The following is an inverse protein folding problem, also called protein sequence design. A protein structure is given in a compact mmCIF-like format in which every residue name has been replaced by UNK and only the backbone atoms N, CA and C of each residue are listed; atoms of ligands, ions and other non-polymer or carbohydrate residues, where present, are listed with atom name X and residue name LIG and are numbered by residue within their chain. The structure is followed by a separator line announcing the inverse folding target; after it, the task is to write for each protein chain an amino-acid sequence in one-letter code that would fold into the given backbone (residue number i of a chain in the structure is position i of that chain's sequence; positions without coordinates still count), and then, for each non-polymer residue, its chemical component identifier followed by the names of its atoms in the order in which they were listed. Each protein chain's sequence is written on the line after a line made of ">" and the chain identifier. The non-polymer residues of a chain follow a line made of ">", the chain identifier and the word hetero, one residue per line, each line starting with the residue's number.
data_IF_959204067675
#
_entry.id   IF_959204067675
#
_cell.length_a   1.000
_cell.length_b   1.000
_cell.length_c   1.000
_cell.angle_alpha   90.00
_cell.angle_beta   90.00
_cell.angle_gamma   90.00
#
_symmetry.space_group_name_H-M   'P 1'
#
loop_
_entity.id
_entity.type
_entity.pdbx_description
1 polymer ?
#
# COMPACT_ATOMS: atom_id res chain seq x y z
N UNK A 1 -29.17 -6.59 35.92
CA UNK A 1 -28.54 -5.25 35.18
C UNK A 1 -28.38 -6.11 33.58
N UNK A 2 -29.14 -5.21 32.63
CA UNK A 2 -29.61 -5.90 31.66
C UNK A 2 -30.02 -5.11 30.92
N UNK A 3 -28.99 -3.81 30.89
CA UNK A 3 -29.23 -2.46 29.97
C UNK A 3 -28.17 -1.71 29.64
N UNK A 4 -27.79 -1.90 28.90
CA UNK A 4 -26.37 -0.92 28.53
C UNK A 4 -25.76 -1.62 27.29
N UNK A 5 -26.56 -1.65 26.12
CA UNK A 5 -26.25 -2.58 24.73
C UNK A 5 -27.28 -1.62 23.49
N UNK A 6 -28.13 -0.77 24.29
CA UNK A 6 -29.00 0.06 23.15
C UNK A 6 -28.29 0.73 21.97
N UNK A 7 -27.75 0.40 21.34
CA UNK A 7 -26.74 1.00 20.39
C UNK A 7 -27.43 1.87 19.53
N UNK A 8 -27.17 3.17 18.83
CA UNK A 8 -27.65 4.06 18.24
C UNK A 8 -27.46 3.42 16.88
N UNK A 9 -28.64 2.94 16.45
CA UNK A 9 -28.67 2.40 14.98
C UNK A 9 -28.92 3.88 13.84
N UNK A 10 -27.91 4.90 14.45
CA UNK A 10 -28.01 6.01 13.13
C UNK A 10 -26.88 6.32 13.05
N UNK A 11 -26.29 5.05 11.76
CA UNK A 11 -25.09 5.70 11.03
C UNK A 11 -26.19 6.01 9.54
N UNK A 12 -25.47 7.37 9.50
CA UNK A 12 -25.93 7.87 8.17
C UNK A 12 -25.73 6.62 6.96
N UNK A 13 -26.85 6.35 6.19
CA UNK A 13 -26.81 5.65 5.05
C UNK A 13 -25.93 6.61 4.04
N UNK A 14 -24.94 6.67 3.66
CA UNK A 14 -24.57 7.14 2.33
C UNK A 14 -24.70 6.01 1.42
N UNK A 15 -26.02 6.87 0.21
CA UNK A 15 -26.52 6.21 -0.87
C UNK A 15 -25.06 5.27 -1.58
N UNK A 16 -25.69 4.56 -1.69
CA UNK A 16 -25.14 3.04 -3.06
C UNK A 16 -25.07 3.39 -3.72
N UNK A 17 -24.12 4.26 -4.82
CA UNK A 17 -23.93 4.79 -5.81
C UNK A 17 -23.01 3.62 -6.68
N UNK A 18 -23.25 2.13 -6.31
CA UNK A 18 -23.18 1.41 -7.58
C UNK A 18 -21.95 0.64 -7.61
N UNK A 19 -20.88 1.61 -7.28
CA UNK A 19 -19.47 0.90 -7.39
C UNK A 19 -18.78 -0.10 -6.20
N UNK A 20 -18.08 -0.91 -6.99
CA UNK A 20 -17.17 -2.27 -5.82
C UNK A 20 -16.08 -0.75 -5.11
N UNK A 21 -17.09 -0.88 -3.58
CA UNK A 21 -16.58 0.26 -2.77
C UNK A 21 -15.66 -0.77 -1.60
N UNK A 22 -14.34 -1.02 -1.88
CA UNK A 22 -13.30 -0.89 -1.56
C UNK A 22 -12.70 0.60 -0.93
N UNK A 23 -14.42 1.47 -0.68
CA UNK A 23 -13.91 2.76 -0.03
C UNK A 23 -14.42 1.87 1.75
N UNK A 24 -13.05 1.23 2.04
CA UNK A 24 -13.18 1.33 3.71
C UNK A 24 -12.64 2.64 4.41
N UNK A 25 -12.00 3.55 3.31
CA UNK A 25 -11.71 4.93 3.89
C UNK A 25 -12.35 6.14 3.50
N UNK A 26 -13.25 6.57 5.17
CA UNK A 26 -13.73 7.94 5.02
C UNK A 26 -13.34 8.98 4.48
N UNK A 27 -13.53 9.49 3.23
CA UNK A 27 -13.38 10.89 2.26
C UNK A 27 -13.20 12.32 3.01
N UNK A 28 -13.29 12.16 4.49
CA UNK A 28 -13.07 13.14 5.39
C UNK A 28 -12.57 13.16 6.76
N UNK A 29 -11.98 11.36 6.72
CA UNK A 29 -10.68 11.05 7.85
C UNK A 29 -9.76 12.23 8.13
N UNK A 30 -9.33 12.77 9.19
CA UNK A 30 -8.17 13.32 9.66
C UNK A 30 -7.09 13.10 10.43
N UNK A 31 -7.13 11.37 10.88
CA UNK A 31 -6.34 10.97 11.31
C UNK A 31 -6.19 9.26 10.94
N UNK A 32 -5.27 8.67 11.72
CA UNK A 32 -5.16 7.12 10.83
C UNK A 32 -6.14 6.88 11.63
N UNK A 33 -6.30 6.57 13.02
CA UNK A 33 -7.51 6.02 13.67
C UNK A 33 -8.72 6.23 13.39
N UNK A 34 -9.27 7.14 12.50
CA UNK A 34 -10.52 6.98 11.54
C UNK A 34 -10.61 6.09 10.73
N UNK A 35 -9.56 6.02 9.95
CA UNK A 35 -9.54 4.53 9.17
C UNK A 35 -9.38 3.26 9.15
N UNK A 36 -9.31 3.12 10.36
CA UNK A 36 -9.22 1.48 10.43
C UNK A 36 -8.61 1.20 12.02
N UNK A 37 -8.36 -0.05 11.96
CA UNK A 37 -7.50 -0.21 12.99
C UNK A 37 -6.26 -0.70 12.83
N UNK A 38 -4.91 -0.10 13.70
CA UNK A 38 -4.03 -0.31 13.81
C UNK A 38 -3.28 -1.69 14.25
N UNK A 39 -2.82 -2.53 13.29
CA UNK A 39 -2.42 -4.13 14.12
C UNK A 39 -0.96 -3.32 13.83
N UNK A 40 -0.23 -4.00 15.04
CA UNK A 40 1.29 -3.71 15.15
C UNK A 40 2.28 -5.22 14.04
N UNK A 41 3.07 -5.57 14.25
CA UNK A 41 3.76 -6.64 13.16
C UNK A 41 3.58 -7.87 14.16
N UNK A 42 2.35 -8.72 13.84
CA UNK A 42 1.85 -9.74 14.38
C UNK A 42 2.32 -11.34 13.06
N UNK A 43 2.36 -12.44 13.89
CA UNK A 43 2.47 -13.46 12.96
C UNK A 43 1.28 -13.75 13.14
N UNK A 44 0.63 -14.01 12.16
CA UNK A 44 -0.59 -14.32 11.35
C UNK A 44 -0.54 -15.85 11.62
N UNK A 45 0.34 -16.31 11.19
CA UNK A 45 0.71 -17.83 11.00
C UNK A 45 2.30 -18.33 11.69
N UNK A 46 2.00 -19.46 12.40
CA UNK A 46 3.04 -19.70 12.96
C UNK A 46 3.41 -21.40 12.72
N UNK A 47 4.33 -21.97 12.69
CA UNK A 47 4.75 -23.05 12.21
C UNK A 47 3.24 -23.93 11.41
N UNK A 48 3.04 -23.41 10.34
CA UNK A 48 1.89 -23.56 9.95
C UNK A 48 0.88 -23.82 10.47
N UNK A 49 0.31 -22.64 11.44
CA UNK A 49 -1.03 -22.77 12.12
C UNK A 49 -1.23 -21.39 11.49
N UNK A 50 -2.26 -21.27 12.00
CA UNK A 50 -3.36 -19.44 11.55
C UNK A 50 -3.75 -19.66 12.97
N UNK A 51 -3.25 -18.03 13.42
CA UNK A 51 -3.71 -17.77 14.93
C UNK A 51 -5.38 -17.15 14.67
N UNK A 52 -6.17 -17.82 14.94
CA UNK A 52 -7.30 -18.18 15.12
C UNK A 52 -7.82 -16.50 15.53
N UNK A 53 -7.17 -16.89 16.67
CA UNK A 53 -7.82 -15.60 17.53
C UNK A 53 -7.85 -14.04 16.89
N UNK A 54 -6.54 -13.87 15.99
CA UNK A 54 -6.11 -12.72 15.27
C UNK A 54 -7.45 -12.40 14.26
N UNK A 55 -7.44 -13.76 13.66
CA UNK A 55 -8.36 -13.56 12.62
C UNK A 55 -9.87 -13.39 13.05
N UNK A 56 -10.03 -13.65 13.86
CA UNK A 56 -11.70 -13.76 14.51
C UNK A 56 -11.28 -11.68 14.67
N UNK A 57 -10.78 -11.06 15.33
CA UNK A 57 -10.00 -10.06 15.56
C UNK A 57 -10.43 -9.21 14.20
N UNK A 58 -9.41 -9.55 13.54
CA UNK A 58 -9.57 -9.21 11.92
C UNK A 58 -10.87 -9.01 11.24
N UNK A 59 -11.58 -10.06 11.46
CA UNK A 59 -13.11 -10.17 10.67
C UNK A 59 -14.22 -9.67 11.46
N UNK A 60 -13.98 -9.55 12.69
CA UNK A 60 -14.69 -8.54 13.32
C UNK A 60 -14.73 -7.18 12.99
N UNK A 61 -13.59 -6.36 12.55
CA UNK A 61 -13.40 -4.84 12.65
C UNK A 61 -13.27 -4.74 10.94
N UNK A 62 -13.72 -5.76 10.06
CA UNK A 62 -14.11 -5.18 8.80
C UNK A 62 -15.26 -4.98 8.30
N UNK A 63 -16.15 -4.15 7.43
CA UNK A 63 -17.34 -4.17 6.95
C UNK A 63 -18.00 -5.70 6.19
N UNK A 64 -16.59 -5.98 4.89
CA UNK A 64 -17.06 -7.41 4.51
C UNK A 64 -16.19 -8.41 4.66
N UNK A 65 -16.51 -9.27 5.78
CA UNK A 65 -15.55 -10.02 6.37
C UNK A 65 -15.31 -11.45 5.47
N UNK A 66 -16.25 -11.23 4.84
CA UNK A 66 -16.00 -12.50 3.48
C UNK A 66 -14.92 -12.42 2.55
N UNK A 67 -15.39 -11.23 2.23
CA UNK A 67 -14.49 -10.69 1.50
C UNK A 67 -12.49 -10.31 1.63
N UNK A 68 -12.70 -9.84 2.97
CA UNK A 68 -11.53 -9.28 3.55
C UNK A 68 -10.47 -10.72 3.30
N UNK A 69 -11.33 -11.67 4.30
CA UNK A 69 -10.89 -13.28 4.28
C UNK A 69 -10.27 -14.04 3.24
N UNK A 70 -11.25 -13.91 1.97
CA UNK A 70 -10.46 -14.09 0.95
C UNK A 70 -9.61 -13.51 0.73
N UNK A 71 -8.80 -11.80 0.52
CA UNK A 71 -8.04 -11.95 0.14
C UNK A 71 -6.40 -12.13 1.34
N UNK A 72 -6.36 -12.57 2.51
CA UNK A 72 -6.07 -12.65 3.53
C UNK A 72 -5.91 -14.05 2.55
N UNK A 73 -6.75 -14.98 2.76
CA UNK A 73 -6.35 -16.46 2.66
C UNK A 73 -5.71 -16.66 0.85
N UNK A 74 -5.75 -15.35 0.18
CA UNK A 74 -5.21 -15.21 -1.28
C UNK A 74 -3.65 -14.90 -1.04
N UNK A 75 -3.32 -14.27 0.12
CA UNK A 75 -2.06 -13.66 0.35
C UNK A 75 -1.27 -14.83 1.27
N UNK A 76 -1.74 -15.94 1.66
CA UNK A 76 -1.47 -17.08 2.55
C UNK A 76 -0.78 -17.95 1.67
N UNK A 77 -1.91 -18.51 0.30
CA UNK A 77 -1.29 -19.61 -0.77
C UNK A 77 -0.34 -19.07 -1.46
N UNK A 78 -0.41 -17.20 -2.15
CA UNK A 78 0.96 -17.26 -2.42
C UNK A 78 2.01 -17.37 -1.57
N UNK A 79 2.14 -17.03 -0.30
CA UNK A 79 3.19 -17.21 0.48
C UNK A 79 3.48 -18.84 0.79
N UNK A 80 2.73 -19.52 0.64
CA UNK A 80 3.07 -20.83 0.60
C UNK A 80 3.35 -21.46 -0.67
N UNK A 81 2.82 -20.94 -2.30
CA UNK A 81 3.70 -20.72 -3.50
C UNK A 81 4.83 -20.60 -3.31
N UNK A 82 5.58 -19.80 -2.85
CA UNK A 82 6.53 -18.98 -2.85
C UNK A 82 7.62 -19.90 -2.12
N UNK A 83 7.11 -20.42 -1.24
CA UNK A 83 7.90 -21.18 -0.35
C UNK A 83 8.24 -22.85 -1.01
N UNK A 84 6.80 -23.05 -1.61
CA UNK A 84 7.71 -24.08 -2.33
C UNK A 84 7.82 -23.93 -3.47
N UNK A 85 7.94 -22.93 -3.96
CA UNK A 85 9.05 -23.11 -5.57
C UNK A 85 10.49 -22.85 -5.05
N UNK A 86 10.54 -21.88 -3.68
CA UNK A 86 11.91 -21.58 -3.39
C UNK A 86 12.76 -22.95 -2.94
N UNK A 87 12.13 -23.60 -2.14
CA UNK A 87 12.70 -24.98 -1.63
C UNK A 87 13.03 -26.04 -2.72
N UNK A 88 11.81 -25.95 -3.93
CA UNK A 88 12.55 -26.90 -4.94
C UNK A 88 14.04 -26.43 -5.91
N UNK A 89 13.92 -24.70 -6.42
CA UNK A 89 15.20 -24.14 -6.41
C UNK A 89 16.49 -24.62 -5.36
N UNK A 90 16.09 -24.92 -3.87
CA UNK A 90 17.23 -24.81 -3.47
C UNK A 90 17.43 -25.95 -2.92
N UNK A 91 16.68 -27.76 -3.36
CA UNK A 91 16.35 -28.61 -3.51
C UNK A 91 17.47 -29.07 -4.85
N UNK A 92 17.70 -28.40 -5.76
CA UNK A 92 18.31 -28.41 -7.11
C UNK A 92 19.63 -27.79 -7.27
N UNK A 93 19.59 -26.56 -6.69
CA UNK A 93 21.08 -25.67 -6.61
C UNK A 93 21.58 -25.36 -5.05
N UNK A 94 22.73 -24.93 -4.70
CA UNK A 94 23.30 -24.93 -3.72
C UNK A 94 23.05 -23.44 -3.30
N UNK A 95 22.87 -23.50 -2.19
CA UNK A 95 22.63 -22.01 -1.54
C UNK A 95 23.58 -20.78 -1.52
N UNK A 96 24.97 -21.03 -2.38
CA UNK A 96 25.96 -20.15 -2.79
C UNK A 96 25.61 -19.86 -3.75
N UNK A 97 25.32 -20.65 -4.79
CA UNK A 97 25.10 -20.29 -6.03
C UNK A 97 23.59 -19.70 -6.32
N UNK A 98 22.43 -19.80 -5.92
CA UNK A 98 21.33 -19.28 -5.61
C UNK A 98 21.62 -17.47 -5.63
N UNK A 99 22.28 -17.46 -4.00
CA UNK A 99 22.80 -15.96 -3.63
C UNK A 99 23.35 -15.25 -4.95
N UNK A 100 23.99 -15.82 -5.58
CA UNK A 100 25.13 -15.68 -6.92
C UNK A 100 24.48 -14.83 -7.37
N UNK A 101 23.58 -16.04 -8.28
CA UNK A 101 22.52 -15.66 -9.19
C UNK A 101 21.24 -14.16 -8.78
N UNK A 102 20.92 -14.31 -7.77
CA UNK A 102 20.30 -13.36 -7.31
C UNK A 102 20.62 -11.90 -6.55
N UNK A 103 22.14 -12.48 -6.65
CA UNK A 103 22.92 -11.10 -6.92
C UNK A 103 22.91 -10.00 -8.15
N UNK A 104 23.58 -11.35 -8.92
CA UNK A 104 23.38 -11.23 -10.28
C UNK A 104 22.39 -10.55 -11.01
N UNK A 105 21.66 -11.11 -10.85
CA UNK A 105 20.01 -10.11 -11.18
C UNK A 105 19.77 -8.56 -10.55
N UNK A 106 20.24 -8.99 -9.36
CA UNK A 106 20.11 -6.95 -9.22
C UNK A 106 20.91 -6.27 -9.77
N UNK A 107 22.29 -6.93 -10.23
CA UNK A 107 23.46 -5.95 -10.93
C UNK A 107 23.04 -5.88 -12.26
N UNK A 108 22.24 -6.38 -12.46
CA UNK A 108 21.73 -6.53 -14.17
C UNK A 108 20.45 -5.72 -14.52
N UNK A 109 19.99 -5.90 -13.14
CA UNK A 109 19.02 -5.14 -13.34
C UNK A 109 19.36 -3.11 -13.13
N UNK A 110 20.11 -3.13 -12.36
CA UNK A 110 20.85 -1.82 -12.26
C UNK A 110 21.48 -1.21 -13.42
N UNK A 111 22.43 -1.92 -14.26
CA UNK A 111 22.87 -1.76 -15.49
C UNK A 111 21.69 -1.45 -16.66
N UNK A 112 20.51 -2.40 -16.71
CA UNK A 112 19.57 -1.95 -17.36
C UNK A 112 18.92 -0.65 -17.40
N UNK A 113 18.61 -0.39 -15.88
CA UNK A 113 17.70 0.53 -15.58
C UNK A 113 19.22 1.96 -15.98
N UNK A 114 20.38 1.77 -15.55
CA UNK A 114 21.24 3.53 -15.88
C UNK A 114 21.25 3.42 -17.56
N UNK A 115 20.97 2.28 -18.44
CA UNK A 115 20.95 2.22 -19.66
C UNK A 115 19.77 3.15 -20.31
N UNK A 116 18.90 2.78 -19.75
CA UNK A 116 17.91 3.41 -19.88
C UNK A 116 17.35 4.76 -19.95
N UNK A 117 17.92 4.80 -18.61
CA UNK A 117 17.99 6.67 -18.13
C UNK A 117 18.84 7.38 -18.84
N UNK A 118 20.29 6.80 -19.48
CA UNK A 118 20.88 7.23 -20.22
C UNK A 118 20.21 7.50 -21.50
N UNK A 119 19.54 7.43 -21.67
CA UNK A 119 18.71 7.23 -23.22
C UNK A 119 17.67 8.53 -23.08
N UNK A 120 17.15 8.67 -22.11
CA UNK A 120 16.85 10.17 -21.42
C UNK A 120 17.30 11.70 -22.06
N UNK A 121 17.33 12.39 -22.51
CA UNK A 121 18.25 13.70 -22.77
C UNK A 121 18.43 14.10 -20.98
N UNK A 122 19.52 14.70 -21.15
CA UNK A 122 20.08 15.41 -19.94
C UNK A 122 19.39 16.62 -19.41
N UNK A 123 18.29 17.22 -18.77
CA UNK A 123 17.61 18.65 -18.57
C UNK A 123 16.59 18.22 -17.19
N UNK A 124 16.12 19.30 -17.12
CA UNK A 124 14.87 19.20 -16.51
C UNK A 124 13.66 19.31 -16.99
N UNK A 125 12.70 18.45 -16.08
CA UNK A 125 11.49 18.04 -16.62
C UNK A 125 10.49 18.60 -15.87
N UNK A 126 9.45 19.50 -16.23
CA UNK A 126 8.23 20.22 -14.84
C UNK A 126 6.64 19.40 -15.42
N UNK A 127 6.23 19.20 -14.42
CA UNK A 127 5.27 18.57 -14.99
C UNK A 127 4.14 18.83 -13.44
N UNK A 128 2.90 19.52 -13.62
CA UNK A 128 2.15 19.88 -12.59
C UNK A 128 0.83 19.40 -12.64
N UNK A 129 -0.16 19.06 -11.92
CA UNK A 129 -1.45 18.18 -12.19
C UNK A 129 -2.15 18.80 -10.57
N UNK A 130 -3.47 18.47 -10.29
CA UNK A 130 -4.03 19.01 -9.13
C UNK A 130 -5.13 17.98 -9.02
N UNK A 131 -5.32 17.41 -7.68
CA UNK A 131 -6.47 16.74 -6.99
C UNK A 131 -7.94 18.01 -6.68
N UNK A 132 -9.04 18.22 -6.69
CA UNK A 132 -9.79 18.51 -6.63
C UNK A 132 -10.35 18.81 -5.76
N UNK A 133 -9.94 18.48 -4.42
CA UNK A 133 -9.78 19.01 -3.21
C UNK A 133 -9.20 17.76 -1.97
N UNK A 134 -9.34 17.49 -0.64
CA UNK A 134 -8.75 17.03 0.38
C UNK A 134 -10.00 16.24 0.97
N UNK A 135 -11.46 16.48 1.01
CA UNK A 135 -12.48 15.74 1.13
C UNK A 135 -12.66 16.71 2.15
N UNK A 136 -11.72 17.83 3.32
CA UNK A 136 -12.33 18.43 4.23
C UNK A 136 -12.61 20.04 3.78
N UNK A 137 -11.63 20.93 3.08
CA UNK A 137 -11.40 21.92 2.63
C UNK A 137 -12.29 21.53 0.73
N UNK A 138 -13.17 21.42 0.63
CA UNK A 138 -14.37 21.72 -0.74
C UNK A 138 -13.77 22.21 -2.22
N UNK A 139 -13.49 23.55 -1.64
CA UNK A 139 -12.78 24.45 -2.49
C UNK A 139 -11.99 25.11 -3.06
N UNK A 140 -10.57 23.84 -2.22
CA UNK A 140 -9.36 24.29 -2.54
C UNK A 140 -8.58 23.07 -3.41
N UNK A 141 -8.14 23.16 -4.67
CA UNK A 141 -7.55 22.16 -5.22
C UNK A 141 -6.11 21.72 -4.51
N UNK A 142 -5.61 20.53 -4.80
CA UNK A 142 -4.39 20.37 -4.11
C UNK A 142 -3.70 19.96 -5.32
N UNK A 143 -2.11 21.21 -5.64
CA UNK A 143 -1.54 20.78 -6.42
C UNK A 143 -0.44 19.73 -6.41
N UNK A 144 -0.15 19.14 -7.26
CA UNK A 144 0.99 17.85 -7.15
C UNK A 144 1.67 18.25 -8.65
N UNK A 145 3.20 18.88 -7.90
CA UNK A 145 4.05 19.60 -9.13
C UNK A 145 5.26 18.44 -8.79
N UNK A 146 5.50 18.04 -10.34
CA UNK A 146 6.81 17.07 -9.61
C UNK A 146 8.52 18.05 -11.20
N UNK A 147 9.39 18.52 -10.49
CA UNK A 147 10.54 18.57 -11.13
C UNK A 147 11.75 16.84 -11.56
N UNK A 148 11.53 16.44 -12.88
CA UNK A 148 12.06 15.65 -12.71
C UNK A 148 13.83 16.05 -13.45
N UNK A 149 14.61 15.99 -12.49
CA UNK A 149 15.86 16.47 -13.12
C UNK A 149 16.91 15.02 -13.56
N UNK A 150 17.02 15.22 -14.97
CA UNK A 150 17.83 14.20 -15.60
C UNK A 150 19.73 14.63 -15.67
N UNK A 151 20.34 13.57 -15.28
CA UNK A 151 21.83 13.87 -15.16
C UNK A 151 22.45 13.13 -15.38
N UNK A 152 23.81 12.42 -16.07
CA UNK A 152 24.67 11.53 -16.37
C UNK A 152 24.29 10.04 -15.98
N UNK A 153 22.65 9.66 -16.32
CA UNK A 153 22.43 8.72 -16.34
C UNK A 153 21.51 8.42 -14.86
N UNK A 154 21.41 9.29 -14.15
CA UNK A 154 20.82 9.37 -12.65
C UNK A 154 19.69 10.62 -12.87
N UNK A 155 19.11 10.36 -12.24
CA UNK A 155 17.21 10.82 -11.99
C UNK A 155 16.97 10.79 -10.68
N UNK A 156 16.48 12.15 -10.41
CA UNK A 156 16.05 13.07 -9.41
C UNK A 156 14.75 13.46 -9.36
N UNK A 157 13.85 13.07 -8.66
CA UNK A 157 12.37 13.41 -8.26
C UNK A 157 12.32 14.63 -7.33
N UNK A 158 11.89 15.95 -7.60
CA UNK A 158 12.11 16.99 -6.44
C UNK A 158 10.30 17.24 -6.73
N UNK A 159 9.67 17.26 -5.89
CA UNK A 159 8.54 17.33 -5.54
C UNK A 159 8.17 18.87 -4.74
N UNK A 160 9.11 19.56 -4.36
CA UNK A 160 8.84 21.05 -3.55
C UNK A 160 8.43 21.53 -3.74
N UNK A 161 7.61 21.99 -5.20
CA UNK A 161 6.36 22.65 -5.91
C UNK A 161 5.02 22.01 -5.64
N UNK A 162 5.02 20.58 -4.76
CA UNK A 162 3.78 20.13 -4.30
C UNK A 162 2.93 20.77 -3.08
N UNK A 163 1.72 20.80 -3.10
CA UNK A 163 1.19 21.65 -1.60
C UNK A 163 1.50 20.72 -0.74
N UNK A 164 1.36 21.57 0.22
CA UNK A 164 1.90 21.55 2.05
C UNK A 164 0.58 20.50 2.42
N UNK A 165 1.00 19.03 3.44
CA UNK A 165 0.19 18.50 3.71
C UNK A 165 -1.38 18.86 3.99
N UNK A 166 -2.11 18.23 3.47
CA UNK A 166 -3.56 18.70 3.88
C UNK A 166 -3.92 17.82 4.82
N UNK A 167 -5.28 18.32 5.38
CA UNK A 167 -6.16 17.81 6.39
C UNK A 167 -6.35 16.59 6.38
N UNK A 168 -7.13 15.89 5.14
CA UNK A 168 -7.27 15.10 4.33
C UNK A 168 -7.17 14.00 4.35
N UNK A 169 -7.71 13.08 4.03
CA UNK A 169 -7.00 11.46 4.13
C UNK A 169 -5.64 11.16 2.51
N UNK A 170 -5.50 12.35 2.17
CA UNK A 170 -5.07 12.44 0.91
C UNK A 170 -3.01 12.39 0.98
N UNK A 171 -2.86 12.58 2.06
CA UNK A 171 -1.59 12.66 2.40
C UNK A 171 -0.57 10.99 2.47
N UNK A 172 0.16 10.80 1.51
CA UNK A 172 1.29 9.68 1.30
C UNK A 172 1.98 9.43 2.92
N UNK A 173 1.92 8.75 3.62
CA UNK A 173 2.67 7.71 4.34
C UNK A 173 3.81 7.51 4.08
N UNK A 174 5.16 8.13 4.85
CA UNK A 174 6.49 7.03 5.08
C UNK A 174 6.62 5.75 4.32
N UNK A 175 5.66 4.94 4.80
CA UNK A 175 5.71 3.23 4.17
C UNK A 175 5.46 3.06 3.16
N UNK A 176 4.05 4.13 2.03
CA UNK A 176 3.72 4.05 1.16
C UNK A 176 4.45 4.86 -0.25
N UNK A 177 5.55 5.23 0.08
CA UNK A 177 6.37 6.24 -0.57
C UNK A 177 8.12 5.39 -1.41
#
# INVERSE_FOLDING_TARGET
>A
ASGLLERSDKVPQQEDDGGLALRSVPTNATEIFQEGIRIPPLKLASAGKIDENLMQILRLNVRLPDLFMGDINAQIAACNVGRRRLRELCANYDHQFLSAVFKSLLDRSEVMTRDALGRIPAGEYHYTDYLDNDGIVIDERIRISVTVIVDNGEITFDFDQTSAQVKGPLNCVPSGS
#
